data_IF_410965401657
#
_entry.id   IF_410965401657
#
_cell.length_a   1.000
_cell.length_b   1.000
_cell.length_c   1.000
_cell.angle_alpha   90.00
_cell.angle_beta   90.00
_cell.angle_gamma   90.00
#
_symmetry.space_group_name_H-M   'P 1'
#
loop_
_entity.id
_entity.type
_entity.pdbx_description
1 polymer ?
#
# COMPACT_ATOMS: atom_id res chain seq x y z
N UNK A 1 -26.18 2.75 -6.41
CA UNK A 1 -24.87 3.28 -5.56
C UNK A 1 -24.01 1.84 -6.51
N UNK A 2 -23.32 2.49 -7.71
CA UNK A 2 -22.16 1.31 -8.14
C UNK A 2 -20.92 1.59 -7.27
N UNK A 3 -20.26 0.21 -7.25
CA UNK A 3 -19.43 -0.38 -6.76
C UNK A 3 -18.09 0.49 -7.03
N UNK A 4 -17.82 1.72 -7.94
CA UNK A 4 -16.52 2.65 -8.10
C UNK A 4 -16.93 3.66 -7.29
N UNK A 5 -17.95 3.74 -6.75
CA UNK A 5 -17.73 5.04 -5.83
C UNK A 5 -17.87 4.92 -4.59
N UNK A 6 -18.27 3.80 -4.31
CA UNK A 6 -17.33 3.26 -3.03
C UNK A 6 -15.67 3.22 -2.74
N UNK A 7 -15.04 2.40 -4.22
CA UNK A 7 -13.83 2.66 -4.44
C UNK A 7 -13.01 4.01 -3.80
N UNK A 8 -13.86 4.54 -4.35
CA UNK A 8 -12.98 5.89 -4.23
C UNK A 8 -12.74 6.61 -3.05
N UNK A 9 -13.46 6.40 -1.73
CA UNK A 9 -13.21 6.45 -0.62
C UNK A 9 -12.31 5.89 0.27
N UNK A 10 -11.95 5.25 -0.09
CA UNK A 10 -10.72 4.15 0.60
C UNK A 10 -9.49 5.08 0.68
N UNK A 11 -8.91 5.42 2.38
CA UNK A 11 -7.88 5.92 2.24
C UNK A 11 -7.04 4.73 2.53
N UNK A 12 -5.56 4.94 2.30
CA UNK A 12 -4.69 4.06 2.27
C UNK A 12 -4.42 3.80 4.04
N UNK A 13 -4.79 4.65 5.10
CA UNK A 13 -4.97 4.06 6.62
C UNK A 13 -5.62 2.95 6.58
N UNK A 14 -7.07 2.98 5.88
CA UNK A 14 -8.26 2.07 6.19
C UNK A 14 -7.62 0.91 5.27
N UNK A 15 -6.70 1.15 3.98
CA UNK A 15 -6.88 0.03 3.30
C UNK A 15 -5.54 -0.73 4.45
N UNK A 16 -4.67 -0.47 4.97
CA UNK A 16 -3.18 -0.85 6.10
C UNK A 16 -4.56 -1.75 6.72
N UNK A 17 -4.90 -1.02 7.52
CA UNK A 17 -6.08 -1.33 8.65
C UNK A 17 -6.95 -2.45 8.48
N UNK A 18 -6.87 -2.75 7.28
CA UNK A 18 -8.24 -3.79 7.01
C UNK A 18 -7.52 -5.07 6.70
N UNK A 19 -6.19 -4.95 6.12
CA UNK A 19 -5.00 -5.78 6.01
C UNK A 19 -4.12 -6.22 6.97
N UNK A 20 -4.38 -5.85 8.30
CA UNK A 20 -3.71 -5.56 9.49
C UNK A 20 -1.95 -5.04 9.67
N UNK A 21 -1.83 -4.31 8.49
CA UNK A 21 -0.36 -3.66 8.56
C UNK A 21 -0.31 -2.63 8.70
N UNK A 22 0.39 -2.01 9.63
CA UNK A 22 1.38 -0.87 10.54
C UNK A 22 2.26 -0.58 10.32
N UNK A 23 1.71 0.87 9.34
CA UNK A 23 3.22 1.33 9.37
C UNK A 23 4.17 1.84 10.42
N UNK A 24 5.38 2.08 10.26
CA UNK A 24 6.29 2.71 11.33
C UNK A 24 6.01 3.85 11.29
N UNK A 25 6.80 4.85 12.70
CA UNK A 25 7.20 6.14 12.55
C UNK A 25 7.24 6.73 11.04
N UNK A 26 7.91 6.47 10.11
CA UNK A 26 8.50 6.97 8.97
C UNK A 26 7.81 6.88 7.87
N UNK A 27 6.55 5.90 7.86
CA UNK A 27 5.55 5.48 7.25
C UNK A 27 6.00 4.62 6.39
N UNK A 28 6.85 3.57 6.97
CA UNK A 28 7.40 2.01 6.00
C UNK A 28 6.89 0.80 6.67
N UNK A 29 6.53 0.29 6.09
CA UNK A 29 7.16 -1.37 6.29
C UNK A 29 7.71 -2.03 5.71
N UNK A 30 7.41 -3.42 5.99
CA UNK A 30 8.03 -4.58 5.20
C UNK A 30 6.92 -5.00 4.18
N UNK A 31 7.16 -4.79 2.99
CA UNK A 31 6.25 -5.14 2.07
C UNK A 31 5.40 -6.25 2.19
N UNK A 32 4.07 -6.39 1.44
CA UNK A 32 3.35 -7.67 2.06
C UNK A 32 3.17 -8.12 0.23
N UNK A 33 4.14 -7.65 -0.64
CA UNK A 33 3.86 -8.42 -1.88
C UNK A 33 5.17 -9.70 -2.06
N UNK A 34 5.73 -9.10 -0.98
CA UNK A 34 7.39 -10.35 -1.10
C UNK A 34 8.08 -10.06 0.39
N UNK A 35 8.68 -11.71 0.52
CA UNK A 35 9.43 -11.47 1.82
C UNK A 35 10.64 -10.45 1.92
N UNK A 36 10.74 -9.80 3.03
CA UNK A 36 11.41 -8.76 3.36
C UNK A 36 11.98 -8.77 4.62
N UNK A 37 13.51 -8.48 4.78
CA UNK A 37 13.88 -8.57 6.08
C UNK A 37 14.38 -7.15 6.60
N UNK A 38 13.71 -6.05 5.85
CA UNK A 38 13.71 -4.72 6.52
C UNK A 38 12.45 -3.95 5.59
N UNK A 39 12.14 -3.10 6.64
CA UNK A 39 11.28 -2.25 5.67
C UNK A 39 10.96 -1.41 4.61
N UNK A 40 10.98 -2.30 3.28
CA UNK A 40 10.99 -1.77 2.05
C UNK A 40 9.30 -0.64 1.33
N UNK A 41 8.58 -1.21 1.68
CA UNK A 41 7.28 -0.21 1.61
C UNK A 41 7.12 1.20 2.26
N UNK A 42 7.18 1.74 1.63
CA UNK A 42 6.81 3.18 2.14
C UNK A 42 5.54 3.64 1.60
N UNK A 43 4.60 4.40 2.59
CA UNK A 43 3.27 4.77 2.65
C UNK A 43 3.70 6.16 2.50
N UNK A 44 2.68 7.13 2.09
CA UNK A 44 2.31 8.63 1.79
C UNK A 44 0.69 8.68 1.54
N UNK A 45 0.59 9.20 2.99
CA UNK A 45 -0.96 9.60 2.86
C UNK A 45 -1.22 10.64 2.44
N UNK A 46 -0.59 11.72 2.53
CA UNK A 46 -0.78 12.64 1.39
C UNK A 46 -1.44 12.60 -0.22
N UNK A 47 -0.76 11.81 -0.75
CA UNK A 47 -0.75 11.12 -1.99
C UNK A 47 -1.60 10.08 -2.47
N UNK A 48 -1.87 9.52 -1.15
CA UNK A 48 -2.64 8.04 -0.83
C UNK A 48 -2.37 7.20 -1.67
N UNK A 49 -0.67 7.09 -2.18
CA UNK A 49 -0.07 6.10 -2.59
C UNK A 49 0.71 5.18 -1.95
N UNK A 50 1.56 4.17 -2.10
CA UNK A 50 2.71 3.51 -1.77
C UNK A 50 3.59 2.89 -2.87
N UNK A 51 4.27 2.72 -1.98
CA UNK A 51 6.01 2.31 -2.87
C UNK A 51 7.04 1.49 -2.52
N UNK A 52 7.27 0.56 -3.46
CA UNK A 52 8.28 -0.84 -2.54
C UNK A 52 9.65 -0.45 -3.11
N UNK A 53 10.59 -0.17 -2.01
CA UNK A 53 11.90 0.22 -3.27
C UNK A 53 12.70 -1.38 -3.03
N UNK A 54 12.66 -2.40 -2.89
CA UNK A 54 13.48 -3.78 -2.83
C UNK A 54 12.87 -3.60 -4.61
N UNK A 55 14.07 -4.52 -5.61
CA UNK A 55 14.26 -4.67 -6.68
C UNK A 55 13.67 -5.75 -7.14
N UNK A 56 13.67 -6.65 -5.60
CA UNK A 56 12.93 -8.40 -5.49
C UNK A 56 11.35 -8.70 -5.82
N UNK A 57 10.67 -7.06 -5.75
CA UNK A 57 8.94 -6.78 -5.37
C UNK A 57 8.55 -7.17 -6.93
N UNK A 58 7.41 -7.99 -7.20
CA UNK A 58 7.16 -7.90 -8.00
C UNK A 58 6.32 -6.22 -8.68
N UNK A 59 5.98 -5.76 -7.74
CA UNK A 59 5.31 -4.33 -7.94
C UNK A 59 6.49 -3.40 -8.12
N UNK A 60 7.45 -3.54 -8.12
CA UNK A 60 8.77 -2.36 -7.97
C UNK A 60 8.97 -2.29 -9.14
N UNK A 61 8.99 -0.12 -8.67
CA UNK A 61 8.79 0.53 -9.66
C UNK A 61 7.38 1.06 -9.65
N UNK A 62 6.31 0.54 -9.55
CA UNK A 62 4.95 1.01 -9.72
C UNK A 62 4.19 2.05 -8.41
N UNK A 63 4.12 3.04 -8.33
CA UNK A 63 3.70 3.68 -7.18
C UNK A 63 1.92 3.03 -7.22
N UNK A 64 1.57 2.32 -5.96
CA UNK A 64 0.53 1.35 -5.83
C UNK A 64 -0.88 2.81 -5.02
N UNK A 65 -1.95 3.23 -5.64
CA UNK A 65 -3.04 3.67 -5.41
C UNK A 65 -3.87 3.08 -4.23
N UNK A 66 -3.71 3.43 -3.05
CA UNK A 66 -4.78 2.55 -2.32
C UNK A 66 -6.10 2.02 -3.19
N UNK A 67 -6.86 2.84 -3.83
CA UNK A 67 -8.06 2.20 -4.20
C UNK A 67 -8.39 1.05 -5.28
N UNK A 68 -7.27 0.76 -5.72
CA UNK A 68 -7.32 0.04 -7.21
C UNK A 68 -6.30 -1.08 -7.18
N UNK A 69 -4.99 -1.36 -6.42
CA UNK A 69 -4.22 -2.10 -6.43
C UNK A 69 -3.83 -2.88 -5.23
N UNK A 70 -4.49 -2.40 -4.28
CA UNK A 70 -3.89 -3.51 -2.78
C UNK A 70 -5.10 -4.40 -2.82
N UNK A 71 -6.71 -4.07 -3.69
CA UNK A 71 -7.72 -5.14 -3.14
C UNK A 71 -7.73 -6.32 -4.19
N UNK A 72 -6.41 -6.34 -5.28
CA UNK A 72 -6.76 -7.69 -6.43
C UNK A 72 -5.98 -8.48 -6.36
N UNK A 73 -5.09 -8.52 -4.95
CA UNK A 73 -4.66 -9.79 -4.63
C UNK A 73 -4.89 -10.89 -3.67
#
# INVERSE_FOLDING_TARGET
>A
MEIPEIKQQLTMATVLHYYGLKADKNNRLNCPFHQDKTPSFQVYYKTQTAYCFSSNCRTHGKSMDGVHNILSF
#
